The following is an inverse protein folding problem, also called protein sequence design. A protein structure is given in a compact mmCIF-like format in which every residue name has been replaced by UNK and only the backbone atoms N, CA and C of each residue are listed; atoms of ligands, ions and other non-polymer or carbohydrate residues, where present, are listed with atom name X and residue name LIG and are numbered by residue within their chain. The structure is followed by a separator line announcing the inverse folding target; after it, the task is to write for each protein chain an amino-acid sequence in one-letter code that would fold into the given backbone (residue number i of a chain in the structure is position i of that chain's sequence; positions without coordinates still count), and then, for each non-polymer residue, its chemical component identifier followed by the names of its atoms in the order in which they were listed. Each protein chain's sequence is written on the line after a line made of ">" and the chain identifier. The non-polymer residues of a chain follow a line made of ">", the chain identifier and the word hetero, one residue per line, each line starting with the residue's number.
data_IF_582695053697
#
_entry.id   IF_582695053697
#
_cell.length_a   1.000
_cell.length_b   1.000
_cell.length_c   1.000
_cell.angle_alpha   90.00
_cell.angle_beta   90.00
_cell.angle_gamma   90.00
#
_symmetry.space_group_name_H-M   'P 1'
#
loop_
_entity.id
_entity.type
_entity.pdbx_description
1 polymer ?
#
# COMPACT_ATOMS: atom_id res chain seq x y z
N UNK A 1 49.24 21.04 -1.13
CA UNK A 1 47.53 20.49 -1.61
C UNK A 1 46.89 19.49 -1.21
N UNK A 2 46.20 19.70 -0.03
CA UNK A 2 45.20 18.98 0.63
C UNK A 2 44.08 20.15 1.22
N UNK A 3 43.28 20.23 0.59
CA UNK A 3 41.45 20.39 1.07
C UNK A 3 40.62 20.01 -0.13
N UNK A 4 39.73 19.12 0.84
CA UNK A 4 38.57 19.16 0.46
C UNK A 4 38.08 17.36 0.63
N UNK A 5 37.93 17.23 1.67
CA UNK A 5 37.08 15.57 2.21
C UNK A 5 35.90 15.96 3.81
N UNK A 6 36.37 17.15 3.97
CA UNK A 6 36.02 17.07 5.53
C UNK A 6 34.12 17.84 5.60
N UNK A 7 33.81 18.13 4.65
CA UNK A 7 32.54 18.64 4.39
C UNK A 7 31.37 17.54 4.23
N UNK A 8 31.35 16.43 4.35
CA UNK A 8 29.85 15.54 4.46
C UNK A 8 30.00 15.07 5.54
N UNK A 9 31.19 14.42 5.92
CA UNK A 9 30.79 13.79 7.37
C UNK A 9 29.98 14.67 8.52
N UNK A 10 30.47 16.02 8.63
CA UNK A 10 29.58 17.07 9.32
C UNK A 10 28.05 16.86 9.26
N UNK A 11 27.50 17.21 8.23
CA UNK A 11 26.24 17.42 7.78
C UNK A 11 25.56 15.94 7.87
N UNK A 12 25.80 14.93 8.32
CA UNK A 12 25.61 13.47 8.74
C UNK A 12 25.05 13.38 9.87
N UNK A 13 26.23 13.95 10.84
CA UNK A 13 26.55 14.06 12.78
C UNK A 13 25.35 15.04 12.97
N UNK A 14 24.98 15.99 12.28
CA UNK A 14 23.96 17.05 12.99
C UNK A 14 22.75 16.31 12.15
N UNK A 15 22.62 15.66 11.35
CA UNK A 15 21.36 15.09 10.93
C UNK A 15 21.39 14.29 12.29
N UNK A 16 22.13 13.12 12.39
CA UNK A 16 21.99 12.15 13.38
C UNK A 16 21.23 12.90 14.91
N UNK A 17 22.27 14.02 15.23
CA UNK A 17 22.39 15.08 16.69
C UNK A 17 20.59 15.19 16.58
N UNK A 18 20.11 15.86 14.90
CA UNK A 18 18.45 16.31 15.01
C UNK A 18 17.60 14.97 15.17
N UNK A 19 17.62 14.09 14.97
CA UNK A 19 17.00 12.85 14.81
C UNK A 19 16.84 12.26 15.83
N UNK A 20 18.07 12.34 17.03
CA UNK A 20 18.17 11.55 18.25
C UNK A 20 17.58 12.71 19.08
N UNK A 21 17.49 14.30 19.08
CA UNK A 21 16.82 15.54 19.93
C UNK A 21 15.46 15.16 19.61
N UNK A 22 14.67 15.08 18.28
CA UNK A 22 13.69 15.11 18.07
C UNK A 22 12.61 14.21 18.71
N UNK A 23 13.19 12.55 18.83
CA UNK A 23 13.37 11.72 19.47
C UNK A 23 12.49 11.74 20.64
N UNK A 24 13.56 12.30 21.81
CA UNK A 24 13.83 12.94 23.22
C UNK A 24 12.62 13.65 23.58
N UNK A 25 12.05 14.87 22.27
CA UNK A 25 10.93 15.80 22.62
C UNK A 25 9.55 15.03 22.25
N UNK A 26 9.40 14.10 21.55
CA UNK A 26 8.24 13.35 21.29
C UNK A 26 7.57 12.15 22.43
N UNK A 27 8.33 11.77 23.54
CA UNK A 27 8.02 10.72 24.45
C UNK A 27 7.20 11.63 25.45
N UNK A 28 7.30 12.84 25.55
CA UNK A 28 6.66 13.64 26.41
C UNK A 28 5.10 14.31 26.29
N UNK A 29 4.68 13.85 25.27
CA UNK A 29 3.31 14.19 24.56
C UNK A 29 2.49 13.17 24.96
N UNK A 30 2.49 11.88 24.85
CA UNK A 30 1.53 10.70 23.97
C UNK A 30 1.28 10.24 25.68
N UNK A 31 0.91 10.90 27.11
CA UNK A 31 0.11 10.16 28.11
C UNK A 31 -1.49 10.56 28.17
N UNK A 32 -2.57 9.38 27.72
CA UNK A 32 -3.65 9.68 27.70
C UNK A 32 -4.57 9.50 26.38
N UNK A 33 -4.80 8.31 26.43
CA UNK A 33 -5.99 7.95 25.57
C UNK A 33 -6.52 6.54 26.06
N UNK A 34 -7.52 6.23 26.45
CA UNK A 34 -7.82 4.72 26.87
C UNK A 34 -8.17 3.73 25.32
N UNK A 35 -7.93 2.67 25.82
CA UNK A 35 -7.90 0.99 25.25
C UNK A 35 -9.75 0.82 24.91
N UNK A 36 -10.32 0.88 23.90
CA UNK A 36 -11.79 0.26 23.65
C UNK A 36 -11.99 1.05 22.06
N UNK A 37 -11.04 0.73 21.44
CA UNK A 37 -11.51 0.65 19.66
C UNK A 37 -10.16 0.28 18.95
N UNK A 38 -9.56 -0.86 19.31
CA UNK A 38 -8.13 -1.08 18.26
C UNK A 38 -8.68 -2.01 17.15
N UNK A 39 -9.61 -2.88 17.28
CA UNK A 39 -9.80 -3.73 15.81
C UNK A 39 -10.57 -3.08 14.88
N UNK A 40 -11.17 -1.54 14.75
CA UNK A 40 -11.56 -0.76 14.05
C UNK A 40 -10.42 -0.21 13.58
N UNK A 41 -9.35 0.75 14.57
CA UNK A 41 -8.51 1.31 14.17
C UNK A 41 -7.43 1.17 13.13
N UNK A 42 -7.24 -0.23 13.61
CA UNK A 42 -6.21 -0.71 12.74
C UNK A 42 -6.50 -0.74 11.57
N UNK A 43 -7.14 -1.67 10.73
CA UNK A 43 -7.83 -1.55 9.42
C UNK A 43 -8.17 0.19 8.95
N UNK A 44 -8.58 0.89 9.69
CA UNK A 44 -8.53 2.67 9.06
C UNK A 44 -7.03 3.16 9.09
N UNK A 45 -6.42 2.52 10.20
CA UNK A 45 -4.56 2.99 9.76
C UNK A 45 -4.20 2.15 8.32
N UNK A 46 -3.95 0.84 8.42
CA UNK A 46 -3.92 0.49 6.92
C UNK A 46 -4.04 1.19 5.66
N UNK A 47 -5.43 1.56 5.70
CA UNK A 47 -5.74 2.61 4.68
C UNK A 47 -5.40 3.61 4.43
N UNK A 48 -5.18 4.37 5.83
CA UNK A 48 -4.67 5.91 5.86
C UNK A 48 -2.88 5.68 5.46
N UNK A 49 -2.79 4.44 5.61
CA UNK A 49 -0.81 4.79 5.46
C UNK A 49 -1.30 4.21 3.98
N UNK A 50 -1.57 3.45 2.96
CA UNK A 50 -2.06 3.16 1.67
C UNK A 50 -1.88 4.66 1.06
N UNK A 51 -3.14 5.13 1.48
CA UNK A 51 -3.36 6.51 0.65
C UNK A 51 -2.53 7.78 0.95
N UNK A 52 -2.20 7.18 2.08
CA UNK A 52 -0.82 8.43 2.37
C UNK A 52 0.73 8.22 1.01
N UNK A 53 0.76 6.61 1.34
CA UNK A 53 2.20 6.76 0.34
C UNK A 53 1.82 6.63 -1.02
N UNK A 54 0.52 6.53 -2.02
CA UNK A 54 0.25 6.54 -2.57
C UNK A 54 0.50 8.48 -3.45
N UNK A 55 -0.41 9.15 -2.34
CA UNK A 55 -0.15 10.81 -2.27
C UNK A 55 0.92 11.14 -2.79
N UNK A 56 2.28 10.78 -1.69
CA UNK A 56 3.95 11.34 -1.99
C UNK A 56 3.79 10.52 -3.06
N UNK A 57 4.04 9.55 -3.53
CA UNK A 57 4.64 8.65 -4.83
C UNK A 57 4.13 9.83 -5.89
N UNK A 58 2.92 10.01 -6.11
CA UNK A 58 2.30 10.49 -7.21
C UNK A 58 2.69 12.45 -7.61
N UNK A 59 3.04 13.29 -6.11
CA UNK A 59 3.38 14.19 -5.86
C UNK A 59 4.42 14.28 -6.27
N UNK A 60 5.48 13.00 -6.49
CA UNK A 60 7.31 13.31 -6.72
C UNK A 60 7.07 13.40 -8.21
N UNK A 61 6.18 12.84 -8.90
CA UNK A 61 6.31 12.25 -9.90
C UNK A 61 5.84 13.03 -11.07
N UNK A 62 5.09 14.37 -10.50
CA UNK A 62 4.60 15.28 -11.77
C UNK A 62 4.76 16.95 -11.35
N UNK A 63 6.52 17.05 -11.85
CA UNK A 63 6.96 18.05 -12.12
C UNK A 63 7.04 18.02 -13.91
N UNK A 64 5.83 18.80 -14.61
CA UNK A 64 6.27 19.10 -15.51
C UNK A 64 7.02 20.71 -15.81
N UNK A 65 8.03 20.61 -16.83
CA UNK A 65 8.64 21.84 -17.12
C UNK A 65 7.87 21.97 -17.90
N UNK A 66 7.67 23.77 -18.10
CA UNK A 66 6.96 24.45 -19.07
C UNK A 66 5.48 24.44 -18.95
N UNK A 67 4.49 25.22 -18.14
CA UNK A 67 3.24 25.70 -18.69
C UNK A 67 3.55 27.70 -19.04
N UNK A 68 3.46 27.15 -20.02
CA UNK A 68 3.26 28.62 -20.54
C UNK A 68 1.80 29.34 -20.25
N UNK A 69 2.07 30.50 -19.63
CA UNK A 69 0.60 31.29 -18.95
C UNK A 69 -0.40 31.45 -20.44
N UNK A 70 -1.32 31.15 -20.67
CA UNK A 70 -2.27 31.79 -21.24
C UNK A 70 -3.50 31.88 -20.14
N UNK A 71 -3.10 33.33 -20.14
CA UNK A 71 -4.42 33.97 -19.68
C UNK A 71 -5.55 33.83 -20.53
N UNK A 72 -6.35 33.02 -19.68
CA UNK A 72 -7.83 33.21 -20.35
C UNK A 72 -8.80 34.59 -19.66
N UNK A 73 -9.09 35.43 -20.06
CA UNK A 73 -9.78 36.62 -19.68
C UNK A 73 -11.16 36.83 -20.95
N UNK A 74 -12.29 36.66 -20.11
CA UNK A 74 -13.28 36.22 -20.94
C UNK A 74 -14.54 36.52 -19.25
N UNK A 75 -14.42 36.93 -19.09
CA UNK A 75 -15.90 37.35 -18.25
C UNK A 75 -17.15 36.78 -19.32
N UNK A 76 -17.83 35.61 -19.25
CA UNK A 76 -19.11 35.56 -20.08
C UNK A 76 -19.65 34.64 -18.98
N UNK A 77 -21.39 35.23 -18.57
CA UNK A 77 -21.76 34.96 -17.88
C UNK A 77 -21.80 33.51 -16.83
N UNK A 78 -21.61 33.03 -15.96
CA UNK A 78 -21.85 31.94 -15.20
C UNK A 78 -22.88 31.98 -14.87
N UNK A 79 -24.08 31.30 -15.44
CA UNK A 79 -25.28 30.75 -14.96
C UNK A 79 -25.08 29.67 -13.88
N UNK A 80 -24.70 30.09 -12.53
CA UNK A 80 -24.94 28.96 -11.58
C UNK A 80 -26.44 28.37 -11.33
N UNK A 81 -27.27 27.24 -11.44
CA UNK A 81 -28.13 26.92 -11.42
C UNK A 81 -28.30 25.99 -10.02
N UNK A 82 -28.53 26.94 -8.87
CA UNK A 82 -28.30 26.70 -7.51
C UNK A 82 -29.88 26.05 -7.75
N UNK A 83 -30.37 24.66 -7.64
CA UNK A 83 -31.35 24.09 -7.54
C UNK A 83 -31.62 24.21 -5.86
N UNK A 84 -30.91 24.85 -5.32
CA UNK A 84 -31.25 24.61 -3.45
C UNK A 84 -30.12 23.95 -2.77
N UNK A 85 -29.71 22.68 -3.37
CA UNK A 85 -29.24 21.16 -2.89
C UNK A 85 -28.27 21.11 -3.87
N UNK A 86 -28.10 21.38 -5.36
CA UNK A 86 -26.92 20.84 -6.36
C UNK A 86 -26.47 22.45 -6.78
N UNK A 87 -25.13 22.25 -6.11
CA UNK A 87 -24.00 23.69 -7.16
C UNK A 87 -23.42 22.81 -8.49
N UNK A 88 -24.14 23.58 -9.39
CA UNK A 88 -23.76 22.90 -10.89
C UNK A 88 -23.20 24.59 -11.53
N UNK A 89 -21.58 24.20 -12.52
CA UNK A 89 -21.36 25.81 -12.94
C UNK A 89 -20.73 24.98 -14.40
N UNK A 90 -21.54 25.36 -15.43
CA UNK A 90 -21.39 24.68 -16.70
C UNK A 90 -20.59 23.25 -16.64
N UNK A 91 -22.07 22.31 -16.22
CA UNK A 91 -22.58 21.15 -16.64
C UNK A 91 -21.52 20.55 -15.21
N UNK A 92 -20.62 21.07 -14.44
CA UNK A 92 -19.99 20.68 -13.47
C UNK A 92 -20.41 20.38 -11.89
N UNK A 93 -21.01 19.07 -11.47
CA UNK A 93 -21.92 19.57 -10.30
C UNK A 93 -20.91 19.46 -9.21
N UNK A 94 -20.31 20.19 -8.57
CA UNK A 94 -19.35 20.57 -7.54
C UNK A 94 -19.69 20.73 -5.76
N UNK A 95 -21.13 20.50 -6.15
CA UNK A 95 -21.26 20.13 -4.09
C UNK A 95 -22.72 19.55 -4.34
N UNK A 96 -23.23 18.53 -3.29
CA UNK A 96 -24.72 18.57 -2.88
C UNK A 96 -24.61 18.31 -1.54
N UNK A 97 -25.75 19.24 -1.01
CA UNK A 97 -25.89 19.73 0.23
C UNK A 97 -27.19 18.91 0.71
N UNK A 98 -27.92 18.56 0.05
CA UNK A 98 -29.27 18.04 0.39
C UNK A 98 -29.34 16.59 1.23
N UNK A 99 -30.39 16.37 1.60
CA UNK A 99 -30.73 15.21 2.70
C UNK A 99 -31.50 14.20 1.96
N UNK A 100 -32.00 13.99 0.77
CA UNK A 100 -32.95 12.77 0.40
C UNK A 100 -32.30 11.47 0.49
N UNK A 101 -33.10 10.63 0.51
CA UNK A 101 -32.65 9.19 0.24
C UNK A 101 -32.35 8.51 -0.80
N UNK A 102 -32.99 9.11 -2.13
CA UNK A 102 -33.05 8.72 -3.28
C UNK A 102 -32.71 10.12 -3.97
N UNK A 103 -31.16 10.56 -4.83
CA UNK A 103 -30.75 11.79 -5.27
C UNK A 103 -31.24 11.20 -7.22
N UNK A 104 -31.46 12.20 -7.92
CA UNK A 104 -31.36 11.89 -9.68
C UNK A 104 -30.23 12.83 -9.80
N UNK A 105 -29.10 12.84 -10.21
CA UNK A 105 -28.37 13.61 -10.75
C UNK A 105 -29.03 14.33 -11.90
N UNK A 106 -29.09 15.72 -11.77
CA UNK A 106 -29.61 16.87 -12.95
C UNK A 106 -29.08 16.34 -14.39
N UNK A 107 -30.34 16.50 -15.71
CA UNK A 107 -29.26 16.12 -16.50
C UNK A 107 -28.92 17.34 -17.73
N UNK A 108 -28.58 18.22 -16.78
CA UNK A 108 -27.83 19.44 -16.92
C UNK A 108 -26.03 19.24 -16.60
N UNK A 109 -25.85 17.80 -15.68
CA UNK A 109 -24.33 17.71 -15.63
C UNK A 109 -24.27 16.80 -16.23
N UNK A 110 -23.09 17.10 -16.61
CA UNK A 110 -21.47 16.41 -17.65
C UNK A 110 -20.88 16.01 -17.00
N UNK A 111 -20.72 16.34 -15.73
CA UNK A 111 -19.43 15.58 -14.94
C UNK A 111 -19.95 16.04 -13.17
N UNK A 112 -19.56 15.05 -12.45
CA UNK A 112 -19.72 14.70 -10.68
C UNK A 112 -18.29 15.47 -10.49
N UNK A 113 -18.14 16.42 -9.76
CA UNK A 113 -16.72 16.97 -9.37
C UNK A 113 -16.43 15.81 -8.40
N UNK A 114 -14.84 16.10 -7.76
CA UNK A 114 -14.40 15.96 -6.58
C UNK A 114 -15.47 16.63 -5.44
N UNK A 115 -14.93 15.03 -5.02
CA UNK A 115 -15.93 15.14 -3.45
C UNK A 115 -17.30 15.96 -3.38
N UNK A 116 -18.19 15.75 -4.55
CA UNK A 116 -19.61 16.56 -4.43
C UNK A 116 -20.50 16.15 -3.26
N UNK A 117 -20.32 14.81 -3.30
CA UNK A 117 -21.26 14.37 -2.15
C UNK A 117 -20.53 13.62 -0.89
N UNK A 118 -19.17 13.90 -0.83
CA UNK A 118 -18.29 13.30 -0.04
C UNK A 118 -18.68 13.37 1.53
N UNK A 119 -18.49 12.33 2.37
CA UNK A 119 -19.31 11.93 3.93
C UNK A 119 -21.37 12.28 4.07
N UNK A 120 -21.42 12.95 2.45
CA UNK A 120 -23.33 12.47 2.72
C UNK A 120 -23.52 11.45 3.75
N UNK A 121 -24.26 11.00 4.62
CA UNK A 121 -24.88 10.40 5.33
C UNK A 121 -26.57 9.72 4.92
N UNK A 122 -27.18 10.51 4.27
CA UNK A 122 -28.55 11.03 4.12
C UNK A 122 -28.94 9.91 2.54
N UNK A 123 -28.13 9.99 2.22
CA UNK A 123 -28.25 9.43 0.53
C UNK A 123 -28.20 7.39 0.47
N UNK A 124 -29.04 6.83 -0.06
CA UNK A 124 -29.27 5.23 0.07
C UNK A 124 -28.96 5.61 -1.43
N UNK A 125 -29.81 6.07 -2.37
CA UNK A 125 -29.40 5.42 -3.97
C UNK A 125 -29.31 6.75 -4.34
N UNK A 126 -28.01 6.40 -5.44
CA UNK A 126 -27.90 7.56 -6.68
C UNK A 126 -28.59 7.04 -7.56
N UNK A 127 -28.99 7.71 -8.83
CA UNK A 127 -29.31 7.48 -10.59
C UNK A 127 -28.59 8.47 -11.17
N UNK A 128 -27.51 7.99 -11.58
CA UNK A 128 -26.56 8.93 -12.72
C UNK A 128 -26.90 8.59 -14.24
N UNK A 129 -27.49 9.76 -15.03
CA UNK A 129 -27.96 9.47 -16.14
C UNK A 129 -27.07 9.23 -17.02
N UNK A 130 -27.02 8.97 -18.59
CA UNK A 130 -25.98 8.98 -19.63
C UNK A 130 -25.22 10.03 -19.92
N UNK A 131 -25.50 11.22 -19.70
CA UNK A 131 -25.36 12.46 -19.75
C UNK A 131 -23.93 12.49 -19.33
N UNK A 132 -23.94 12.35 -18.45
CA UNK A 132 -22.53 12.07 -17.06
C UNK A 132 -21.40 11.63 -18.04
N UNK A 133 -20.41 12.13 -18.25
CA UNK A 133 -19.46 11.02 -18.90
C UNK A 133 -18.09 11.06 -17.90
N UNK A 134 -18.23 11.59 -16.61
CA UNK A 134 -16.79 11.79 -15.57
C UNK A 134 -17.33 11.61 -14.39
N UNK A 135 -16.97 11.07 -13.62
CA UNK A 135 -17.22 11.08 -11.99
C UNK A 135 -16.05 11.12 -11.16
N UNK A 136 -15.38 12.24 -10.60
CA UNK A 136 -14.10 12.52 -10.50
C UNK A 136 -13.66 12.02 -8.92
N UNK A 137 -13.22 12.09 -8.12
CA UNK A 137 -11.71 11.54 -7.40
C UNK A 137 -13.08 11.62 -6.08
N UNK A 138 -12.88 10.89 -5.44
CA UNK A 138 -14.01 11.20 -4.41
C UNK A 138 -15.62 11.59 -4.03
N UNK A 139 -15.91 11.76 -5.23
CA UNK A 139 -17.03 12.48 -5.39
C UNK A 139 -18.28 11.78 -4.53
N UNK A 140 -18.24 10.01 -3.86
CA UNK A 140 -19.47 9.42 -3.38
C UNK A 140 -18.73 8.88 -2.17
N UNK A 141 -17.05 9.42 -2.08
CA UNK A 141 -16.50 8.65 -0.24
C UNK A 141 -16.87 8.95 0.70
N UNK A 142 -17.17 7.78 1.69
CA UNK A 142 -17.91 7.98 2.74
C UNK A 142 -18.92 7.89 2.99
N UNK A 143 -19.89 8.19 1.75
CA UNK A 143 -21.28 7.94 1.61
C UNK A 143 -21.74 6.78 2.61
N UNK A 144 -21.40 6.19 3.87
CA UNK A 144 -21.97 5.73 4.63
C UNK A 144 -23.24 5.02 4.98
N UNK A 145 -24.28 5.31 3.97
CA UNK A 145 -25.85 4.84 3.88
C UNK A 145 -25.83 4.62 2.07
N UNK A 146 -25.36 4.88 1.08
CA UNK A 146 -25.35 4.56 -0.45
C UNK A 146 -25.18 2.81 -0.74
N UNK A 147 -26.35 2.63 -0.43
CA UNK A 147 -26.62 1.02 -0.87
C UNK A 147 -27.00 0.68 -2.26
N UNK A 148 -27.36 1.77 -2.93
CA UNK A 148 -27.50 1.32 -4.56
C UNK A 148 -26.84 2.15 -5.55
N UNK A 149 -26.28 2.67 -6.77
CA UNK A 149 -25.85 3.11 -7.81
C UNK A 149 -26.69 2.30 -8.95
N UNK A 150 -27.15 3.48 -9.57
CA UNK A 150 -27.25 3.17 -11.02
C UNK A 150 -26.99 4.05 -12.16
N UNK A 151 -26.15 3.45 -12.45
CA UNK A 151 -25.22 4.47 -13.67
C UNK A 151 -25.44 3.87 -15.15
N UNK A 152 -26.18 4.69 -15.82
CA UNK A 152 -26.49 4.36 -17.59
C UNK A 152 -25.47 4.76 -18.16
N UNK A 153 -25.78 4.04 -19.38
CA UNK A 153 -24.59 4.09 -20.68
C UNK A 153 -24.30 5.23 -20.65
N UNK A 154 -22.76 6.13 -21.17
CA UNK A 154 -22.36 6.63 -21.13
C UNK A 154 -21.61 7.31 -20.47
N UNK A 155 -21.45 7.45 -18.74
CA UNK A 155 -20.31 6.99 -18.28
C UNK A 155 -18.94 6.33 -18.46
N UNK A 156 -17.91 6.94 -18.97
CA UNK A 156 -16.70 6.95 -19.42
C UNK A 156 -15.76 6.66 -18.78
N UNK A 157 -15.74 7.45 -17.51
CA UNK A 157 -14.70 7.88 -16.32
C UNK A 157 -14.76 8.06 -15.10
N UNK A 158 -13.98 6.86 -14.18
CA UNK A 158 -14.72 7.20 -12.61
C UNK A 158 -12.97 7.42 -12.01
N UNK A 159 -13.15 8.37 -11.16
CA UNK A 159 -11.95 8.72 -10.51
C UNK A 159 -11.95 7.73 -8.96
N UNK A 160 -10.62 7.95 -8.73
CA UNK A 160 -10.12 7.49 -7.29
C UNK A 160 -10.90 7.53 -6.69
N UNK A 161 -11.02 6.17 -5.41
CA UNK A 161 -11.90 6.29 -4.19
C UNK A 161 -13.51 7.19 -4.43
N UNK A 162 -13.80 6.37 -5.78
CA UNK A 162 -14.97 7.53 -6.03
C UNK A 162 -16.45 7.01 -4.81
N UNK A 163 -16.29 5.15 -5.13
CA UNK A 163 -17.49 4.95 -4.16
C UNK A 163 -16.84 4.11 -2.76
N UNK A 164 -15.39 4.53 -2.44
CA UNK A 164 -15.13 3.62 -1.19
C UNK A 164 -15.63 4.11 -0.11
N UNK A 165 -15.94 3.15 0.93
CA UNK A 165 -16.22 3.33 2.52
C UNK A 165 -17.82 3.52 1.88
N UNK A 166 -18.89 3.27 0.92
CA UNK A 166 -19.86 3.01 0.92
C UNK A 166 -20.32 1.53 1.60
N UNK A 167 -22.03 1.21 1.48
CA UNK A 167 -22.61 -0.12 1.87
C UNK A 167 -23.50 -0.44 0.57
N UNK A 168 -22.87 0.09 -0.56
CA UNK A 168 -23.37 -0.65 -1.67
C UNK A 168 -23.52 -1.80 -2.12
N UNK A 169 -24.81 -2.68 -1.99
CA UNK A 169 -24.59 -4.35 -2.14
C UNK A 169 -24.25 -4.73 -3.41
N UNK A 170 -24.53 -4.19 -4.55
CA UNK A 170 -24.33 -4.64 -5.84
C UNK A 170 -23.71 -3.58 -6.88
N UNK A 171 -23.08 -3.95 -8.21
CA UNK A 171 -22.94 -3.02 -8.71
C UNK A 171 -22.74 -3.60 -10.16
N UNK A 172 -23.10 -2.93 -10.98
CA UNK A 172 -23.10 -3.30 -12.53
C UNK A 172 -22.93 -2.34 -13.05
N UNK A 173 -21.55 -2.22 -13.38
CA UNK A 173 -20.56 -1.09 -14.86
C UNK A 173 -21.47 -1.02 -16.07
N UNK A 174 -22.13 0.20 -16.43
CA UNK A 174 -21.93 0.29 -18.06
C UNK A 174 -21.02 -0.02 -18.84
N UNK A 175 -20.79 -0.38 -20.07
CA UNK A 175 -20.21 -0.49 -21.31
C UNK A 175 -19.26 0.19 -21.71
N UNK A 176 -19.85 1.52 -21.89
CA UNK A 176 -19.26 2.61 -21.57
C UNK A 176 -18.22 3.64 -20.79
N UNK A 177 -17.91 2.62 -20.00
CA UNK A 177 -16.65 2.79 -19.00
C UNK A 177 -15.13 2.14 -19.93
N UNK A 178 -14.24 3.47 -20.04
CA UNK A 178 -12.83 2.93 -20.86
C UNK A 178 -12.24 3.24 -19.56
N UNK A 179 -12.20 4.43 -18.37
CA UNK A 179 -10.94 4.35 -17.27
C UNK A 179 -11.75 3.93 -15.95
N UNK A 180 -11.30 3.32 -14.98
CA UNK A 180 -11.77 3.17 -13.58
C UNK A 180 -9.70 3.52 -13.42
N UNK A 181 -9.73 4.95 -12.17
CA UNK A 181 -8.67 4.91 -11.51
C UNK A 181 -8.41 3.85 -10.46
N UNK A 182 -7.60 3.97 -9.69
CA UNK A 182 -7.32 3.04 -7.80
C UNK A 182 -8.33 3.43 -7.01
N UNK A 183 -8.68 2.24 -6.37
CA UNK A 183 -9.63 2.23 -5.35
C UNK A 183 -11.02 2.51 -5.14
N UNK A 184 -11.31 2.68 -6.65
CA UNK A 184 -13.00 3.25 -6.90
C UNK A 184 -14.01 2.61 -5.66
N UNK A 185 -13.77 1.67 -5.21
CA UNK A 185 -14.84 0.76 -4.53
C UNK A 185 -14.16 -0.05 -3.53
N UNK A 186 -13.14 0.54 -2.64
CA UNK A 186 -12.66 -0.14 -1.40
C UNK A 186 -13.28 0.18 -0.29
N UNK A 187 -13.01 -1.16 0.64
CA UNK A 187 -14.14 -0.82 1.89
C UNK A 187 -15.25 -0.79 1.93
N UNK A 188 -15.86 -0.97 0.72
CA UNK A 188 -17.44 -1.38 0.06
C UNK A 188 -17.55 -2.62 1.27
N UNK A 189 -17.68 -2.51 2.33
CA UNK A 189 -18.25 -4.01 3.47
C UNK A 189 -19.21 -5.09 3.21
N UNK A 190 -19.93 -3.67 2.27
CA UNK A 190 -21.75 -4.82 2.13
C UNK A 190 -21.71 -5.15 0.62
N UNK A 191 -20.81 -4.85 0.01
CA UNK A 191 -20.85 -5.12 -1.83
C UNK A 191 -20.43 -7.13 -1.37
N UNK A 192 -21.86 -7.70 -2.11
CA UNK A 192 -21.54 -9.25 -2.50
C UNK A 192 -21.06 -9.35 -3.52
N UNK A 193 -21.84 -8.65 -4.98
CA UNK A 193 -21.45 -9.02 -5.99
C UNK A 193 -20.76 -7.59 -7.13
N UNK A 194 -19.70 -7.48 -7.94
CA UNK A 194 -19.74 -6.82 -9.19
C UNK A 194 -19.73 -7.41 -10.41
N UNK A 195 -20.25 -6.31 -11.65
CA UNK A 195 -20.05 -6.77 -12.93
C UNK A 195 -19.82 -5.86 -13.82
N UNK A 196 -18.66 -5.85 -14.30
CA UNK A 196 -17.91 -5.55 -15.26
C UNK A 196 -17.97 -5.44 -16.65
N UNK A 197 -19.26 -5.86 -16.49
CA UNK A 197 -19.77 -6.09 -18.15
C UNK A 197 -18.79 -6.20 -19.18
N UNK A 198 -18.48 -5.64 -20.84
CA UNK A 198 -17.75 -5.68 -21.59
C UNK A 198 -16.20 -4.68 -21.70
N UNK A 199 -16.32 -4.57 -20.20
CA UNK A 199 -15.59 -2.82 -20.35
C UNK A 199 -13.91 -4.08 -19.98
N UNK A 200 -12.96 -3.01 -20.96
CA UNK A 200 -11.73 -3.47 -21.43
C UNK A 200 -10.61 -2.81 -21.11
N UNK A 201 -11.22 -1.73 -19.80
CA UNK A 201 -10.31 -1.20 -18.96
C UNK A 201 -8.98 -2.15 -18.07
N UNK A 202 -8.03 -2.06 -17.07
CA UNK A 202 -7.36 -2.59 -16.47
C UNK A 202 -8.27 -3.06 -15.16
N UNK A 203 -8.78 -4.25 -14.78
CA UNK A 203 -9.30 -4.82 -13.27
C UNK A 203 -8.42 -5.75 -12.72
N UNK A 204 -7.76 -4.76 -11.64
CA UNK A 204 -7.05 -5.20 -11.08
C UNK A 204 -7.49 -5.44 -9.30
N UNK A 205 -7.10 -5.98 -8.61
CA UNK A 205 -7.17 -6.25 -6.90
C UNK A 205 -7.50 -4.66 -6.49
N UNK A 206 -6.82 -3.29 -6.89
CA UNK A 206 -6.46 -2.24 -6.21
C UNK A 206 -8.24 -1.60 -7.01
N UNK A 207 -8.84 -1.57 -7.18
CA UNK A 207 -10.16 -1.26 -7.85
C UNK A 207 -11.46 -1.84 -6.82
N UNK A 208 -10.91 -2.82 -6.32
CA UNK A 208 -12.11 -3.69 -5.21
C UNK A 208 -11.50 -4.16 -3.99
N UNK A 209 -10.17 -3.64 -3.52
CA UNK A 209 -9.57 -4.21 -2.05
C UNK A 209 -10.24 -4.04 -1.07
N UNK A 210 -10.11 -4.74 -0.10
CA UNK A 210 -11.02 -4.90 1.43
C UNK A 210 -12.26 -4.56 1.39
N UNK A 211 -13.15 -5.28 0.28
CA UNK A 211 -14.82 -5.49 0.59
C UNK A 211 -15.15 -7.22 0.75
N UNK A 212 -14.85 -6.57 2.13
CA UNK A 212 -15.20 -8.41 2.92
C UNK A 212 -16.40 -9.07 2.39
N UNK A 213 -17.24 -8.64 2.10
CA UNK A 213 -18.48 -9.57 1.70
C UNK A 213 -18.24 -10.16 -0.01
N UNK A 214 -17.74 -9.62 -0.49
CA UNK A 214 -17.85 -9.76 -2.06
C UNK A 214 -17.65 -11.35 -2.36
N UNK A 215 -18.07 -11.87 -2.84
CA UNK A 215 -18.20 -13.08 -2.94
C UNK A 215 -18.60 -13.60 -4.74
N UNK A 216 -18.96 -12.63 -5.65
CA UNK A 216 -19.16 -12.94 -6.53
C UNK A 216 -18.31 -11.61 -7.52
N UNK A 217 -17.82 -12.30 -8.50
CA UNK A 217 -17.50 -11.18 -9.58
C UNK A 217 -18.12 -11.61 -10.64
N UNK A 218 -18.70 -10.90 -12.19
CA UNK A 218 -19.22 -11.06 -13.54
C UNK A 218 -18.21 -10.51 -14.95
N UNK A 219 -18.05 -10.73 -14.98
CA UNK A 219 -17.99 -10.20 -16.89
C UNK A 219 -18.57 -10.30 -18.16
N UNK A 220 -18.49 -10.07 -18.90
CA UNK A 220 -19.77 -10.36 -19.78
C UNK A 220 -18.47 -11.19 -20.94
N UNK A 221 -19.47 -12.52 -21.26
CA UNK A 221 -18.98 -13.53 -22.09
C UNK A 221 -18.54 -13.20 -23.22
N UNK A 222 -18.41 -11.46 -23.75
CA UNK A 222 -17.95 -11.18 -25.22
C UNK A 222 -16.33 -10.03 -24.28
N UNK A 223 -16.27 -10.63 -23.38
CA UNK A 223 -15.14 -9.82 -22.64
C UNK A 223 -13.74 -10.55 -23.64
N UNK A 224 -12.91 -9.31 -24.17
CA UNK A 224 -12.07 -9.68 -24.91
C UNK A 224 -10.39 -10.08 -24.07
N UNK A 225 -10.67 -9.26 -22.89
CA UNK A 225 -9.16 -9.38 -22.13
C UNK A 225 -9.65 -9.89 -20.48
N UNK A 226 -10.30 -10.23 -20.48
CA UNK A 226 -10.87 -10.94 -18.97
C UNK A 226 -11.88 -12.02 -19.51
N UNK A 227 -11.55 -13.41 -18.01
CA UNK A 227 -12.83 -14.15 -18.02
C UNK A 227 -12.86 -14.57 -16.75
N UNK A 228 -14.26 -14.80 -16.11
CA UNK A 228 -14.19 -15.82 -14.32
C UNK A 228 -14.12 -17.00 -14.21
N UNK A 229 -14.05 -17.82 -13.68
CA UNK A 229 -13.73 -19.41 -13.11
C UNK A 229 -13.50 -18.91 -11.42
N UNK A 230 -14.88 -20.17 -11.55
CA UNK A 230 -14.94 -19.78 -9.72
C UNK A 230 -14.65 -19.00 -9.10
N UNK A 231 -15.73 -17.80 -9.59
CA UNK A 231 -15.68 -16.33 -8.73
C UNK A 231 -14.34 -15.94 -8.97
N UNK A 232 -13.46 -16.16 -9.47
CA UNK A 232 -11.70 -15.84 -9.55
C UNK A 232 -11.93 -15.03 -11.16
N UNK A 233 -11.12 -13.22 -11.17
CA UNK A 233 -11.33 -12.93 -12.23
C UNK A 233 -9.20 -13.36 -12.83
N UNK A 234 -9.66 -13.76 -13.74
CA UNK A 234 -8.38 -14.23 -14.87
C UNK A 234 -8.28 -13.21 -15.74
N UNK A 235 -7.15 -12.36 -16.74
CA UNK A 235 -7.05 -12.79 -18.08
C UNK A 235 -7.49 -13.77 -18.99
N UNK A 236 -7.98 -13.29 -20.04
CA UNK A 236 -8.41 -14.01 -20.95
C UNK A 236 -7.48 -15.28 -21.80
N UNK A 237 -6.12 -15.40 -21.33
CA UNK A 237 -5.07 -16.14 -21.40
C UNK A 237 -4.80 -17.27 -20.15
N UNK A 238 -5.93 -16.95 -19.26
CA UNK A 238 -5.73 -17.89 -18.08
C UNK A 238 -4.62 -17.97 -18.04
N UNK A 239 -3.44 -17.18 -17.86
CA UNK A 239 -2.35 -17.46 -17.32
C UNK A 239 -2.12 -16.21 -16.19
N UNK A 240 -3.14 -15.01 -15.45
CA UNK A 240 -2.91 -14.20 -14.64
C UNK A 240 -4.20 -14.42 -13.84
N UNK A 241 -4.14 -14.08 -12.55
CA UNK A 241 -5.08 -14.07 -11.38
C UNK A 241 -5.30 -12.55 -11.36
N UNK A 242 -6.24 -12.02 -11.72
CA UNK A 242 -6.14 -10.23 -11.67
C UNK A 242 -6.64 -9.92 -10.00
N UNK A 243 -7.59 -10.87 -9.65
CA UNK A 243 -7.99 -10.70 -8.54
C UNK A 243 -9.46 -11.81 -7.62
N UNK A 244 -8.89 -12.45 -6.82
CA UNK A 244 -10.21 -13.14 -6.33
C UNK A 244 -10.94 -11.97 -5.12
N UNK A 245 -12.38 -12.81 -5.00
CA UNK A 245 -12.80 -11.21 -4.08
C UNK A 245 -12.40 -11.99 -2.58
N UNK A 246 -12.29 -10.86 -1.52
CA UNK A 246 -11.40 -10.79 -0.84
C UNK A 246 -13.06 -11.76 0.74
N UNK A 247 -14.19 -11.80 0.04
CA UNK A 247 -15.37 -12.51 1.10
C UNK A 247 -15.10 -14.08 0.99
N UNK A 248 -13.71 -14.61 0.05
CA UNK A 248 -13.57 -16.12 -0.19
C UNK A 248 -12.97 -16.56 1.29
N UNK A 249 -14.24 -17.74 1.45
CA UNK A 249 -13.46 -18.53 2.79
C UNK A 249 -12.94 -19.28 2.07
N UNK A 250 -13.65 -20.13 1.41
CA UNK A 250 -12.84 -21.32 1.37
C UNK A 250 -11.62 -21.55 0.67
N UNK A 251 -10.79 -22.55 1.24
CA UNK A 251 -9.19 -22.93 -0.03
C UNK A 251 -9.15 -22.60 -1.08
N UNK A 252 -7.96 -22.15 -1.80
CA UNK A 252 -7.81 -22.01 -2.92
C UNK A 252 -6.73 -23.33 -3.72
N UNK A 253 -7.39 -23.58 -4.44
CA UNK A 253 -5.88 -23.93 -5.82
C UNK A 253 -6.08 -23.64 -6.49
N UNK A 254 -4.67 -22.60 -7.09
CA UNK A 254 -4.19 -22.33 -8.07
C UNK A 254 -4.81 -23.43 -9.27
N UNK A 255 -4.89 -22.81 -10.31
CA UNK A 255 -5.28 -24.34 -11.59
C UNK A 255 -3.18 -24.01 -11.94
N UNK A 256 -3.32 -25.13 -12.38
CA UNK A 256 -1.95 -25.21 -13.26
C UNK A 256 -1.99 -24.46 -14.57
N UNK A 257 -0.87 -24.16 -15.11
CA UNK A 257 -1.30 -23.28 -16.30
C UNK A 257 -0.82 -21.58 -15.70
N UNK A 258 -1.26 -21.02 -14.67
CA UNK A 258 -1.23 -20.16 -13.74
C UNK A 258 0.51 -19.62 -13.50
N UNK A 259 0.94 -18.58 -14.80
CA UNK A 259 2.16 -18.31 -14.60
C UNK A 259 2.21 -17.10 -13.53
N UNK A 260 0.95 -16.43 -13.27
CA UNK A 260 1.25 -14.79 -12.61
C UNK A 260 0.46 -14.53 -11.78
N UNK A 261 0.38 -14.17 -10.36
CA UNK A 261 -0.11 -13.56 -9.27
C UNK A 261 -0.63 -12.06 -9.58
N UNK A 262 -1.29 -11.87 -10.05
CA UNK A 262 -1.22 -9.82 -10.35
C UNK A 262 -1.40 -8.73 -9.08
N UNK A 263 -1.26 -7.84 -9.29
CA UNK A 263 -1.25 -6.82 -8.56
C UNK A 263 -2.10 -6.78 -7.30
N UNK A 264 -1.95 -7.12 -6.26
CA UNK A 264 -3.35 -6.89 -5.46
C UNK A 264 -4.36 -7.83 -5.30
N UNK A 265 -3.75 -9.23 -6.05
CA UNK A 265 -4.84 -10.39 -6.88
C UNK A 265 -5.39 -10.57 -5.56
N UNK A 266 -5.08 -10.89 -4.08
CA UNK A 266 -5.52 -11.37 -3.07
C UNK A 266 -5.98 -10.49 -1.44
N UNK A 267 -6.04 -9.33 -2.10
CA UNK A 267 -5.86 -8.18 -1.51
C UNK A 267 -7.01 -8.28 0.02
N UNK A 268 -6.85 -8.38 0.88
CA UNK A 268 -8.09 -9.02 2.31
C UNK A 268 -8.62 -10.18 1.92
N UNK A 269 -8.09 -10.60 1.15
CA UNK A 269 -8.88 -12.14 0.83
C UNK A 269 -9.02 -13.55 2.34
N UNK A 270 -10.13 -13.63 2.54
CA UNK A 270 -10.89 -13.78 3.86
C UNK A 270 -10.00 -15.82 3.99
N UNK A 271 -9.44 -16.11 2.63
CA UNK A 271 -9.14 -17.54 2.78
C UNK A 271 -7.80 -18.15 3.61
N UNK A 272 -7.72 -19.09 3.75
CA UNK A 272 -6.89 -19.15 5.13
C UNK A 272 -5.70 -19.80 4.60
N UNK A 273 -6.18 -20.59 3.48
CA UNK A 273 -4.97 -21.34 2.29
C UNK A 273 -5.00 -21.03 0.39
N UNK A 274 -3.74 -20.69 -0.03
CA UNK A 274 -3.65 -20.55 -1.19
C UNK A 274 -2.55 -21.83 -1.60
N UNK A 275 -2.56 -22.17 -2.89
CA UNK A 275 -1.80 -23.67 -3.04
C UNK A 275 -1.52 -22.92 -4.47
N UNK A 276 -0.18 -22.96 -4.54
CA UNK A 276 0.28 -22.12 -5.82
C UNK A 276 0.70 -23.17 -6.66
N UNK A 277 0.82 -23.50 -7.79
CA UNK A 277 1.26 -24.74 -8.42
C UNK A 277 2.94 -24.29 -8.68
N UNK A 278 3.65 -25.12 -9.61
CA UNK A 278 5.09 -24.94 -9.78
C UNK A 278 5.22 -23.83 -11.47
N UNK A 279 3.73 -23.60 -12.01
CA UNK A 279 3.88 -23.16 -12.79
C UNK A 279 3.64 -21.54 -12.96
N UNK A 280 3.66 -20.99 -11.12
CA UNK A 280 3.86 -19.85 -11.27
C UNK A 280 5.24 -19.05 -11.04
N UNK A 281 5.61 -17.85 -11.97
CA UNK A 281 6.84 -17.43 -12.33
C UNK A 281 7.12 -15.71 -10.84
N UNK A 282 5.68 -15.17 -11.02
CA UNK A 282 5.65 -14.01 -10.12
C UNK A 282 4.71 -13.85 -9.33
N UNK A 283 4.82 -13.07 -8.14
CA UNK A 283 3.88 -12.75 -7.71
C UNK A 283 3.94 -11.02 -7.45
N UNK A 284 2.81 -10.51 -7.85
CA UNK A 284 2.84 -9.00 -7.79
C UNK A 284 2.89 -8.09 -6.77
N UNK A 285 2.73 -6.63 -6.37
CA UNK A 285 2.82 -5.53 -5.59
C UNK A 285 1.51 -6.11 -4.88
N UNK A 286 1.72 -6.44 -3.57
CA UNK A 286 0.87 -6.33 -2.44
C UNK A 286 -0.35 -7.31 -2.93
N UNK A 287 0.27 -8.63 -3.76
CA UNK A 287 -0.71 -9.54 -4.17
C UNK A 287 -1.35 -10.46 -2.83
N UNK A 288 -0.53 -10.94 -1.69
CA UNK A 288 -1.19 -11.45 -0.74
C UNK A 288 -1.12 -10.25 0.60
N UNK A 289 -1.40 -9.06 0.19
CA UNK A 289 -1.26 -8.20 1.49
C UNK A 289 -2.84 -8.12 2.59
N UNK A 290 -2.58 -8.31 3.54
CA UNK A 290 -3.27 -8.40 4.59
C UNK A 290 -4.41 -9.80 4.79
N UNK A 291 -3.46 -10.89 4.15
CA UNK A 291 -4.31 -12.33 4.20
C UNK A 291 -4.01 -12.74 5.85
N UNK A 292 -5.32 -13.68 6.15
CA UNK A 292 -5.09 -14.85 6.90
C UNK A 292 -4.41 -15.47 7.43
N UNK A 293 -3.49 -16.07 6.18
CA UNK A 293 -2.94 -17.11 5.76
C UNK A 293 -2.06 -17.47 6.73
N UNK A 294 -1.63 -18.38 7.78
CA UNK A 294 -0.68 -19.12 8.03
C UNK A 294 0.45 -19.44 7.92
N UNK A 295 0.42 -20.09 6.68
CA UNK A 295 1.32 -21.20 6.10
C UNK A 295 1.32 -20.47 4.31
N UNK A 296 2.43 -20.27 3.82
CA UNK A 296 2.85 -20.14 2.17
C UNK A 296 3.94 -21.24 1.76
N UNK A 297 3.38 -22.02 0.76
CA UNK A 297 4.43 -22.88 -0.33
C UNK A 297 4.39 -21.80 -1.17
N UNK A 298 5.84 -21.52 -1.27
CA UNK A 298 5.87 -20.81 -2.46
C UNK A 298 6.61 -21.89 -3.83
N UNK A 299 6.07 -21.83 -5.14
CA UNK A 299 6.43 -22.88 -6.12
C UNK A 299 7.93 -22.81 -6.42
N UNK A 300 8.68 -23.69 -6.45
CA UNK A 300 9.95 -23.97 -6.92
C UNK A 300 10.58 -22.94 -8.34
N UNK A 301 9.40 -22.90 -9.10
CA UNK A 301 9.63 -21.95 -10.31
C UNK A 301 9.72 -20.29 -10.24
N UNK A 302 8.80 -20.09 -8.82
CA UNK A 302 9.00 -18.83 -8.90
C UNK A 302 10.14 -17.52 -8.90
N UNK A 303 10.29 -16.99 -9.83
CA UNK A 303 11.39 -16.29 -10.41
C UNK A 303 11.34 -14.47 -9.58
N UNK A 304 10.00 -14.08 -9.00
CA UNK A 304 9.82 -12.86 -8.69
C UNK A 304 8.79 -12.35 -7.84
N UNK A 305 9.16 -11.81 -6.33
CA UNK A 305 8.22 -11.33 -5.46
C UNK A 305 7.85 -10.06 -5.71
N UNK A 306 6.98 -9.32 -5.74
CA UNK A 306 6.60 -7.67 -5.91
C UNK A 306 7.14 -7.08 -4.36
N UNK A 307 6.99 -5.17 -4.49
CA UNK A 307 6.77 -4.92 -3.26
C UNK A 307 5.84 -4.81 -2.40
N UNK A 308 5.84 -5.27 -1.20
CA UNK A 308 4.75 -5.56 0.03
C UNK A 308 3.61 -7.07 -0.74
N UNK A 309 4.43 -7.88 -1.20
CA UNK A 309 3.67 -8.77 -1.56
C UNK A 309 2.90 -9.45 -0.59
N UNK A 310 3.30 -9.93 0.98
CA UNK A 310 2.62 -10.22 1.93
C UNK A 310 2.92 -9.71 3.04
N UNK A 311 2.58 -8.04 2.57
CA UNK A 311 2.45 -7.15 3.70
C UNK A 311 1.05 -7.38 4.63
N UNK A 312 1.63 -7.14 6.13
CA UNK A 312 0.25 -7.34 6.78
C UNK A 312 0.07 -8.71 7.06
N UNK A 313 0.68 -9.72 6.55
CA UNK A 313 0.19 -11.28 6.82
C UNK A 313 0.40 -11.48 8.33
N UNK A 314 -0.57 -11.10 8.81
CA UNK A 314 -0.33 -10.98 10.37
C UNK A 314 -0.54 -12.94 11.07
N UNK A 315 -0.30 -13.62 10.74
CA UNK A 315 -0.85 -15.01 11.03
C UNK A 315 0.41 -15.51 10.13
N UNK A 316 1.07 -15.49 9.11
CA UNK A 316 2.26 -16.11 8.71
C UNK A 316 3.16 -16.20 9.68
N UNK A 317 3.78 -17.47 9.79
CA UNK A 317 4.98 -17.73 11.10
C UNK A 317 6.38 -17.88 10.20
N UNK A 318 6.44 -18.42 9.41
CA UNK A 318 7.54 -18.87 8.10
C UNK A 318 7.35 -18.78 6.97
N UNK A 319 8.10 -18.66 6.48
CA UNK A 319 8.55 -18.88 5.17
C UNK A 319 9.87 -19.24 3.91
N UNK A 320 9.71 -19.86 2.69
CA UNK A 320 10.99 -20.19 2.38
C UNK A 320 11.39 -19.44 0.99
N UNK A 321 12.20 -18.37 0.51
CA UNK A 321 11.98 -18.20 -0.82
C UNK A 321 13.15 -18.73 -1.62
N UNK A 322 12.24 -19.77 -2.43
CA UNK A 322 12.70 -20.77 -3.69
C UNK A 322 14.05 -20.58 -4.43
N UNK A 323 15.22 -21.17 -4.57
CA UNK A 323 16.36 -21.30 -5.27
C UNK A 323 16.41 -20.06 -6.51
N UNK A 324 15.21 -20.23 -7.73
CA UNK A 324 15.07 -19.32 -8.97
C UNK A 324 14.86 -18.29 -8.11
N UNK A 325 14.15 -17.77 -6.85
CA UNK A 325 13.83 -16.51 -7.21
C UNK A 325 15.02 -15.34 -7.02
N UNK A 326 14.97 -14.38 -7.82
CA UNK A 326 16.36 -13.52 -8.70
C UNK A 326 15.94 -11.99 -8.24
N UNK A 327 14.66 -12.19 -7.96
CA UNK A 327 13.76 -10.41 -7.76
C UNK A 327 12.88 -10.68 -6.52
N UNK A 328 13.21 -9.58 -5.11
CA UNK A 328 12.38 -9.63 -4.29
C UNK A 328 12.31 -7.77 -3.43
N UNK A 329 10.89 -7.33 -3.83
CA UNK A 329 10.83 -5.91 -3.70
C UNK A 329 10.68 -5.81 -2.52
N UNK A 330 11.08 -4.46 -1.88
CA UNK A 330 10.89 -3.65 -0.61
C UNK A 330 9.50 -4.17 0.22
N UNK A 331 9.68 -4.23 1.53
CA UNK A 331 8.99 -4.05 2.31
C UNK A 331 8.04 -5.63 2.17
N UNK A 332 8.32 -6.57 1.34
CA UNK A 332 7.79 -7.98 1.37
C UNK A 332 6.90 -8.38 2.23
N UNK A 333 7.73 -8.21 3.56
CA UNK A 333 7.16 -9.07 4.72
C UNK A 333 6.58 -7.88 6.05
N UNK A 334 6.80 -6.74 5.97
CA UNK A 334 6.25 -5.97 6.63
C UNK A 334 5.57 -6.13 7.37
N UNK A 335 5.27 -6.18 8.87
CA UNK A 335 4.14 -5.67 9.50
C UNK A 335 3.19 -7.64 9.57
N UNK A 336 4.08 -8.76 9.34
CA UNK A 336 3.82 -9.68 9.36
C UNK A 336 4.22 -10.22 11.01
N UNK A 337 3.46 -9.97 12.48
CA UNK A 337 3.64 -10.09 13.66
C UNK A 337 4.37 -11.58 14.00
N UNK A 338 3.63 -12.42 13.67
CA UNK A 338 3.90 -13.67 13.54
C UNK A 338 4.94 -14.59 12.93
N UNK A 339 5.68 -13.64 12.29
CA UNK A 339 6.85 -14.14 10.84
C UNK A 339 8.03 -14.01 11.82
N UNK A 340 8.71 -15.17 12.56
CA UNK A 340 9.91 -15.70 12.81
C UNK A 340 11.14 -15.69 12.48
N UNK A 341 10.97 -16.45 10.77
CA UNK A 341 11.82 -16.96 10.58
C UNK A 341 11.56 -16.85 8.96
N UNK A 342 12.54 -15.86 8.13
CA UNK A 342 12.30 -16.50 6.52
C UNK A 342 13.78 -17.14 6.26
N UNK A 343 13.28 -18.23 5.39
CA UNK A 343 14.57 -19.09 4.55
C UNK A 343 14.99 -19.09 3.33
N UNK A 344 15.68 -19.24 3.10
CA UNK A 344 15.97 -19.38 1.73
C UNK A 344 16.15 -20.92 1.46
N UNK A 345 16.02 -21.31 0.35
CA UNK A 345 16.54 -22.97 -0.64
C UNK A 345 17.67 -23.05 -0.82
N UNK A 346 18.36 -24.03 -0.73
CA UNK A 346 19.83 -24.15 -0.84
C UNK A 346 19.93 -23.95 -2.89
N UNK A 347 20.75 -23.56 -3.02
CA UNK A 347 21.06 -23.11 -4.76
C UNK A 347 20.10 -21.94 -4.85
N UNK A 348 20.02 -21.02 -4.31
CA UNK A 348 19.84 -19.30 -4.35
C UNK A 348 20.95 -18.76 -4.36
N UNK A 349 21.24 -18.08 -5.75
CA UNK A 349 22.65 -17.46 -5.45
C UNK A 349 22.36 -15.66 -5.16
N UNK A 350 21.16 -15.53 -5.07
CA UNK A 350 21.18 -13.75 -4.63
C UNK A 350 20.89 -13.44 -3.43
N UNK A 351 20.23 -14.48 -2.99
CA UNK A 351 19.41 -14.36 -1.66
C UNK A 351 20.10 -15.39 -0.30
N UNK A 352 20.11 -15.02 0.39
CA UNK A 352 20.05 -16.08 1.87
C UNK A 352 19.49 -15.79 3.13
N UNK A 353 19.74 -16.66 3.90
CA UNK A 353 19.15 -16.23 5.23
C UNK A 353 20.33 -16.42 6.09
N UNK A 354 20.23 -15.58 7.46
CA UNK A 354 21.00 -16.14 7.98
C UNK A 354 20.28 -15.24 9.91
N UNK A 355 20.32 -16.45 10.93
CA UNK A 355 18.91 -16.31 11.70
C UNK A 355 17.65 -16.11 11.46
N UNK A 356 17.07 -16.54 10.55
CA UNK A 356 15.39 -15.89 9.90
C UNK A 356 15.57 -14.90 9.17
N UNK A 357 16.90 -13.77 8.98
CA UNK A 357 16.77 -12.76 8.40
C UNK A 357 17.33 -12.74 7.29
N UNK A 358 16.38 -11.80 6.21
CA UNK A 358 16.58 -12.31 4.56
C UNK A 358 17.51 -10.91 4.42
N UNK A 359 19.07 -11.60 3.95
CA UNK A 359 19.69 -10.51 2.88
C UNK A 359 20.04 -11.13 1.45
N UNK A 360 20.29 -10.53 1.12
CA UNK A 360 21.01 -10.05 -0.31
C UNK A 360 21.67 -9.44 -0.95
N UNK A 361 22.29 -9.42 -2.36
CA UNK A 361 23.24 -8.80 -2.95
C UNK A 361 22.67 -7.87 -3.53
N UNK A 362 23.05 -6.56 -3.76
CA UNK A 362 22.74 -5.19 -4.72
C UNK A 362 24.24 -4.64 -5.33
N UNK A 363 24.60 -4.63 -6.09
CA UNK A 363 25.72 -4.85 -7.16
C UNK A 363 27.19 -5.35 -6.37
N UNK A 364 27.03 -6.47 -6.06
CA UNK A 364 27.65 -8.06 -5.67
C UNK A 364 28.20 -7.39 -4.14
N UNK A 365 27.41 -6.35 -3.76
CA UNK A 365 27.27 -5.96 -2.13
C UNK A 365 26.38 -6.69 -1.21
N UNK A 366 26.74 -7.23 0.26
CA UNK A 366 25.64 -7.32 0.97
C UNK A 366 24.80 -6.73 1.61
N UNK A 367 23.70 -6.61 1.63
CA UNK A 367 22.41 -5.80 2.33
C UNK A 367 20.99 -6.83 2.91
N UNK A 368 20.64 -6.11 4.12
CA UNK A 368 19.87 -6.41 4.70
C UNK A 368 18.40 -5.87 4.26
N UNK A 369 17.60 -6.99 3.64
CA UNK A 369 16.58 -6.86 3.12
C UNK A 369 15.28 -6.73 3.89
N UNK A 370 15.02 -7.70 4.43
CA UNK A 370 14.10 -7.88 5.82
C UNK A 370 13.94 -8.89 7.11
N UNK A 371 14.01 -8.32 8.10
CA UNK A 371 14.15 -8.95 9.43
C UNK A 371 12.55 -9.01 9.46
N UNK A 372 12.24 -10.71 10.11
CA UNK A 372 10.80 -10.91 10.12
C UNK A 372 10.19 -10.23 11.58
N UNK A 373 9.08 -9.89 10.92
CA UNK A 373 8.49 -8.66 12.60
C UNK A 373 8.13 -9.52 14.24
N UNK A 374 7.76 -11.12 13.80
CA UNK A 374 7.78 -11.85 14.44
C UNK A 374 9.10 -12.23 15.99
N UNK A 375 10.56 -11.84 15.04
CA UNK A 375 11.83 -11.95 16.04
C UNK A 375 11.73 -11.02 17.32
N UNK A 376 12.21 -11.52 17.53
CA UNK A 376 12.47 -11.60 19.20
C UNK A 376 13.96 -11.02 20.05
N UNK A 377 13.94 -10.21 20.89
CA UNK A 377 15.42 -10.09 21.34
C UNK A 377 16.66 -9.48 20.84
N UNK A 378 17.46 -9.78 21.07
CA UNK A 378 18.47 -9.13 20.13
C UNK A 378 18.70 -9.84 19.24
N UNK A 379 19.34 -8.60 18.36
CA UNK A 379 19.74 -8.93 17.03
C UNK A 379 20.82 -8.42 16.53
N UNK A 380 21.94 -9.46 16.07
CA UNK A 380 23.29 -9.28 15.39
C UNK A 380 23.24 -9.21 13.95
N UNK A 381 23.74 -8.12 13.51
CA UNK A 381 23.71 -7.99 12.00
C UNK A 381 24.91 -8.60 11.05
N UNK A 382 24.74 -9.58 9.94
CA UNK A 382 25.68 -10.38 9.62
C UNK A 382 26.78 -9.26 9.12
N UNK A 383 27.99 -9.92 9.61
CA UNK A 383 29.41 -9.34 9.08
C UNK A 383 29.20 -9.35 7.36
N UNK A 384 29.78 -8.03 6.96
CA UNK A 384 30.08 -7.36 5.70
C UNK A 384 28.77 -6.68 5.30
N UNK A 385 27.69 -6.84 5.92
CA UNK A 385 26.37 -6.67 5.35
C UNK A 385 26.97 -4.74 5.32
N UNK A 386 26.61 -4.26 4.16
CA UNK A 386 27.09 -3.15 3.80
C UNK A 386 25.62 -1.80 4.25
N UNK A 387 24.48 -2.29 3.48
CA UNK A 387 23.42 -1.51 4.04
C UNK A 387 22.53 -2.17 4.51
N UNK A 388 21.12 -1.10 5.37
CA UNK A 388 19.84 -1.98 5.59
C UNK A 388 19.06 -0.80 4.90
N UNK A 389 17.95 -2.17 3.83
CA UNK A 389 17.41 -1.43 2.85
C UNK A 389 16.28 -0.79 3.91
N UNK A 390 14.75 -0.05 2.80
CA UNK A 390 13.72 0.34 3.54
C UNK A 390 13.01 0.10 3.84
N UNK A 391 12.33 -0.09 5.13
CA UNK A 391 11.92 -0.37 5.84
C UNK A 391 11.77 -2.12 6.57
N UNK A 392 13.74 -2.19 6.43
CA UNK A 392 13.67 -4.21 6.65
C UNK A 392 13.59 -4.27 8.07
N UNK A 393 13.10 -3.52 8.88
CA UNK A 393 12.59 -3.67 10.11
C UNK A 393 11.42 -2.95 10.64
N UNK A 394 10.92 -2.66 10.05
CA UNK A 394 9.73 -1.54 10.08
C UNK A 394 8.40 -2.95 10.67
N UNK A 395 7.83 -2.24 12.46
CA UNK A 395 7.16 -3.15 12.75
C UNK A 395 7.99 -4.39 13.88
N UNK A 396 8.81 -4.47 13.51
CA UNK A 396 9.90 -5.51 14.81
C UNK A 396 9.31 -4.94 15.99
N UNK A 397 8.38 -4.96 16.56
CA UNK A 397 8.01 -4.59 17.53
C UNK A 397 8.78 -5.35 19.11
N UNK A 398 9.39 -6.49 18.63
CA UNK A 398 9.55 -7.45 19.91
C UNK A 398 11.23 -7.32 20.11
N UNK A 399 11.68 -6.78 18.89
CA UNK A 399 12.99 -6.56 19.06
C UNK A 399 13.60 -5.91 20.38
N UNK A 400 14.97 -5.86 20.98
CA UNK A 400 15.23 -5.02 21.84
C UNK A 400 16.77 -4.57 22.01
N UNK A 401 17.34 -4.96 20.97
CA UNK A 401 18.68 -4.92 20.85
C UNK A 401 19.04 -5.02 19.38
N UNK A 402 19.61 -3.83 18.52
CA UNK A 402 20.57 -4.43 17.33
C UNK A 402 22.23 -3.61 17.45
N UNK A 403 23.05 -5.44 17.23
CA UNK A 403 24.04 -4.82 16.56
C UNK A 403 24.71 -5.13 15.57
N UNK A 404 25.18 -3.65 14.42
CA UNK A 404 25.28 -3.61 13.22
C UNK A 404 27.06 -3.60 13.03
N UNK A 405 27.10 -4.42 12.54
CA UNK A 405 28.86 -4.52 12.00
C UNK A 405 29.52 -3.05 11.29
N UNK A 406 30.78 -3.15 11.33
CA UNK A 406 31.29 -1.78 11.30
C UNK A 406 31.23 -1.24 9.99
N UNK A 407 30.76 -2.46 8.87
CA UNK A 407 30.79 -2.54 6.89
C UNK A 407 29.55 -1.79 7.17
N UNK A 408 28.22 -1.76 7.75
CA UNK A 408 27.31 -1.24 7.79
C UNK A 408 27.74 0.74 7.07
N UNK A 409 26.93 0.85 5.95
CA UNK A 409 27.18 2.25 5.47
C UNK A 409 26.24 3.29 5.32
N UNK A 410 25.24 2.38 5.29
CA UNK A 410 23.45 3.10 5.38
C UNK A 410 22.06 2.22 5.86
N UNK A 411 21.63 3.15 6.32
CA UNK A 411 20.43 2.73 6.72
C UNK A 411 19.40 3.70 5.75
N UNK A 412 18.53 2.38 5.66
CA UNK A 412 16.96 2.88 4.47
C UNK A 412 15.88 4.04 5.06
N UNK A 413 15.13 4.70 4.27
CA UNK A 413 13.95 5.33 5.04
C UNK A 413 13.27 4.11 5.80
N UNK A 414 12.72 4.55 6.72
CA UNK A 414 11.83 4.03 7.85
C UNK A 414 12.14 2.58 8.14
N UNK A 415 13.38 2.88 8.23
CA UNK A 415 14.02 1.17 8.23
C UNK A 415 13.95 0.26 10.00
N UNK A 416 13.84 1.42 10.41
CA UNK A 416 13.20 0.62 12.08
C UNK A 416 12.02 1.19 12.62
N UNK A 417 10.99 2.06 11.65
CA UNK A 417 10.24 2.70 12.24
C UNK A 417 9.20 1.14 12.89
N UNK A 418 8.48 1.86 14.32
CA UNK A 418 7.84 1.21 14.96
C UNK A 418 8.18 0.02 15.85
N UNK A 419 9.44 -0.39 15.80
CA UNK A 419 10.34 -0.96 16.77
C UNK A 419 10.23 -0.52 18.16
N UNK A 420 9.05 -0.47 18.60
CA UNK A 420 8.52 0.21 20.26
C UNK A 420 9.38 -0.81 21.06
N UNK A 421 10.18 -2.49 21.04
CA UNK A 421 10.49 -1.88 22.30
C UNK A 421 12.07 -2.41 22.10
N UNK A 422 12.60 -1.58 20.68
CA UNK A 422 13.70 -1.38 20.66
C UNK A 422 14.58 -0.39 21.85
N UNK A 423 15.57 -0.98 22.59
CA UNK A 423 16.33 -0.38 24.07
C UNK A 423 17.64 0.28 23.31
N UNK A 424 18.42 -0.64 22.63
CA UNK A 424 19.53 -0.41 22.31
C UNK A 424 20.33 -0.35 21.16
N UNK A 425 20.84 0.63 20.48
CA UNK A 425 21.28 0.16 19.17
C UNK A 425 22.95 0.70 18.87
N UNK A 426 23.42 -0.69 19.02
CA UNK A 426 24.95 -0.27 18.57
C UNK A 426 25.37 -0.07 16.99
N UNK A 427 25.59 1.27 16.77
CA UNK A 427 25.96 1.54 15.13
C UNK A 427 27.36 1.29 14.71
N UNK A 428 27.54 0.99 13.63
CA UNK A 428 28.60 0.98 12.63
C UNK A 428 29.65 2.29 12.56
N UNK A 429 31.00 2.12 12.92
CA UNK A 429 31.41 2.87 12.83
C UNK A 429 31.99 3.92 11.27
N UNK A 430 31.37 3.24 10.58
CA UNK A 430 31.64 3.61 8.94
C UNK A 430 29.92 3.93 8.07
N UNK A 431 29.11 3.94 9.41
CA UNK A 431 27.96 4.73 8.56
C UNK A 431 27.93 6.03 8.15
N UNK A 432 27.99 6.34 7.37
CA UNK A 432 27.48 7.20 6.26
C UNK A 432 26.21 8.47 6.14
N UNK A 433 24.79 7.22 5.93
CA UNK A 433 23.55 7.54 5.77
C UNK A 433 22.54 7.34 6.44
N UNK A 434 21.71 7.74 6.64
CA UNK A 434 20.84 7.40 7.61
C UNK A 434 19.21 7.83 6.90
N UNK A 435 18.45 7.19 6.43
CA UNK A 435 16.85 7.86 5.79
C UNK A 435 16.14 8.45 6.47
N UNK A 436 15.03 8.42 5.88
CA UNK A 436 13.99 9.90 6.87
C UNK A 436 12.98 8.57 7.47
N UNK A 437 13.16 9.03 8.63
CA UNK A 437 11.86 8.26 9.51
C UNK A 437 12.46 7.11 10.08
N UNK A 438 13.82 6.71 9.74
CA UNK A 438 14.59 5.49 10.04
C UNK A 438 13.88 4.87 11.37
N UNK A 439 14.13 5.82 12.33
CA UNK A 439 14.14 5.23 13.66
C UNK A 439 12.56 6.02 14.49
N UNK A 440 11.68 6.35 13.38
CA UNK A 440 10.41 6.83 13.89
C UNK A 440 9.50 5.68 14.50
N UNK A 441 8.50 6.23 15.80
CA UNK A 441 8.62 5.35 17.10
C UNK A 441 9.24 4.09 17.50
N UNK A 442 10.49 4.50 18.05
CA UNK A 442 11.06 3.44 18.81
C UNK A 442 11.32 4.27 19.77
N UNK A 443 10.50 4.17 20.63
CA UNK A 443 9.69 5.20 21.78
C UNK A 443 10.38 4.34 23.17
N UNK A 444 10.85 3.01 22.82
CA UNK A 444 11.78 2.79 24.15
C UNK A 444 13.29 3.04 23.90
N UNK A 445 14.07 3.63 22.80
CA UNK A 445 15.27 3.67 22.92
C UNK A 445 16.16 4.88 23.59
N UNK A 446 16.70 4.01 24.58
CA UNK A 446 17.57 4.46 25.85
C UNK A 446 19.30 4.81 25.43
N UNK A 447 19.77 3.39 24.56
CA UNK A 447 20.82 3.74 24.60
C UNK A 447 21.16 3.83 23.03
N UNK A 448 21.85 4.52 22.87
CA UNK A 448 22.68 4.78 21.33
C UNK A 448 24.04 4.68 21.83
N UNK A 449 24.82 4.18 21.11
CA UNK A 449 26.13 3.60 21.09
C UNK A 449 26.88 4.31 19.49
N UNK A 450 26.76 5.67 19.74
CA UNK A 450 27.39 5.88 18.26
C UNK A 450 28.90 5.79 18.21
N UNK A 451 29.52 6.17 17.52
CA UNK A 451 31.18 5.79 16.51
C UNK A 451 31.68 7.03 17.62
N UNK A 452 33.11 6.49 18.04
CA UNK A 452 33.86 7.12 18.91
C UNK A 452 34.71 8.18 18.33
N UNK A 453 34.54 8.55 16.88
CA UNK A 453 35.16 9.47 15.84
C UNK A 453 33.58 10.61 15.92
N UNK A 454 32.67 10.50 16.55
CA UNK A 454 31.86 11.02 16.52
C UNK A 454 31.08 11.70 18.16
N UNK A 455 32.32 11.42 18.92
CA UNK A 455 32.39 11.76 20.16
C UNK A 455 33.15 12.66 20.63
N UNK A 456 34.32 13.06 19.20
CA UNK A 456 35.64 13.44 19.88
C UNK A 456 35.78 14.73 19.44
N UNK A 457 35.24 15.35 19.10
CA UNK A 457 34.51 16.79 18.50
C UNK A 457 33.95 17.83 19.67
N UNK A 458 34.15 18.01 20.81
CA UNK A 458 33.81 19.52 22.04
C UNK A 458 35.66 19.49 22.71
N UNK A 459 36.16 19.98 22.26
CA UNK A 459 37.22 20.38 22.17
C UNK A 459 38.10 21.49 21.70
N UNK A 460 37.70 22.74 21.45
CA UNK A 460 38.25 24.23 21.27
C UNK A 460 37.85 25.38 20.69
N UNK A 461 36.78 25.74 21.89
CA UNK A 461 36.99 27.04 22.03
C UNK A 461 37.40 27.74 22.47
N UNK A 462 38.43 28.39 22.55
CA UNK A 462 39.16 29.72 22.42
C UNK A 462 39.43 30.68 21.87
#
# INVERSE_FOLDING_TARGET
>A
MHRHKSGKGWRNVMKMKRILTGMLGAAILAAGVNLLSVQAAENAGVMEYIAATEYIEETEAAEPENAEKQVFETEEDTKTADTGEFTINNGLLTKYTGTAETVTIPSNVSRIGKSAFQNNKYIKSVIIPGNVRKIEMLAFYGCSNLESVTMAEGVEEIGMQTFSETHLKSVVLPKSIIKMDRLVFTSCNRLTSIDFTEGTYNINGDIIGSCAALTEIKVSGNNTRYQVKDNVLYEKNGKTICYCPAGRKTDMNVPDGVEHIGDFAFWDCLTTKVTLPDSVKSIGERAFFSTGMETMILPANLESIGKEAFFYCQNLKQITIPAKTTKIGNNVFGSCDHLETINVAAGNTIYRSEDGILYGTEEGRLVLINCPAGKKGSVKILEGTVGILDGSFSNCEKITSVDMPDSVKSIGEDAFKSCSSLIKVRFSNQLTDIGNYAFYRCDSMQQVHLPEDALHEEGHEQ
#
